data_IF_227960699971
#
_entry.id   IF_227960699971
#
_cell.length_a   1.000
_cell.length_b   1.000
_cell.length_c   1.000
_cell.angle_alpha   90.00
_cell.angle_beta   90.00
_cell.angle_gamma   90.00
#
_symmetry.space_group_name_H-M   'P 1'
#
loop_
_entity.id
_entity.type
_entity.pdbx_description
1 polymer ?
#
# COMPACT_ATOMS: atom_id res chain seq x y z
N UNK A 1 42.41 4.47 -19.35
CA UNK A 1 41.52 2.99 -19.91
C UNK A 1 40.42 3.09 -19.49
N UNK A 2 39.34 3.78 -19.98
CA UNK A 2 38.15 4.08 -19.49
C UNK A 2 37.23 2.98 -19.62
N UNK A 3 37.09 2.58 -18.31
CA UNK A 3 35.75 1.28 -18.28
C UNK A 3 34.75 1.40 -18.62
N UNK A 4 34.05 1.18 -19.22
CA UNK A 4 32.58 1.89 -19.26
C UNK A 4 31.60 0.84 -18.57
N UNK A 5 31.34 1.44 -17.98
CA UNK A 5 29.79 0.90 -17.07
C UNK A 5 28.55 0.29 -17.61
N UNK A 6 28.55 -0.70 -18.76
CA UNK A 6 27.63 -0.79 -18.91
C UNK A 6 25.81 -0.79 -18.20
N UNK A 7 25.55 0.14 -18.13
CA UNK A 7 23.71 0.55 -17.20
C UNK A 7 22.77 -0.75 -18.06
N UNK A 8 22.49 -1.51 -17.71
CA UNK A 8 21.69 -2.63 -18.06
C UNK A 8 20.63 -1.58 -17.91
N UNK A 9 19.72 -0.73 -18.81
CA UNK A 9 18.98 -0.03 -19.03
C UNK A 9 17.68 -1.34 -19.41
N UNK A 10 17.31 -2.18 -18.55
CA UNK A 10 16.27 -2.50 -19.09
C UNK A 10 14.94 -1.83 -19.36
N UNK A 11 14.86 -1.65 -20.67
CA UNK A 11 13.41 -1.26 -21.42
C UNK A 11 12.21 -2.07 -21.36
N UNK A 12 11.79 -2.16 -20.37
CA UNK A 12 10.82 -2.66 -20.55
C UNK A 12 9.77 -2.08 -21.15
N UNK A 13 9.37 -3.18 -22.29
CA UNK A 13 8.13 -2.66 -23.24
C UNK A 13 6.75 -2.13 -22.80
N UNK A 14 6.44 -1.10 -22.76
CA UNK A 14 5.27 -0.23 -21.89
C UNK A 14 4.09 -0.78 -22.59
N UNK A 15 4.30 -1.83 -23.88
CA UNK A 15 2.75 -2.67 -24.06
C UNK A 15 2.90 -3.95 -23.21
N UNK A 16 4.04 -4.43 -22.76
CA UNK A 16 4.22 -5.80 -22.00
C UNK A 16 3.93 -5.36 -20.69
N UNK A 17 2.43 -4.55 -19.99
CA UNK A 17 2.06 -4.15 -18.90
C UNK A 17 2.98 -4.90 -17.70
N UNK A 18 3.75 -4.14 -16.77
CA UNK A 18 4.55 -4.53 -15.75
C UNK A 18 4.14 -5.22 -15.01
N UNK A 19 4.36 -6.83 -14.20
CA UNK A 19 3.78 -7.66 -13.68
C UNK A 19 4.15 -7.82 -11.97
N UNK A 20 3.62 -7.39 -10.78
CA UNK A 20 4.07 -8.08 -9.53
C UNK A 20 4.94 -9.26 -9.80
N UNK A 21 5.51 -9.88 -8.82
CA UNK A 21 5.44 -11.31 -7.72
C UNK A 21 4.51 -11.38 -7.49
N UNK A 22 3.49 -10.52 -7.06
CA UNK A 22 2.25 -11.29 -6.76
C UNK A 22 1.83 -11.58 -7.78
N UNK A 23 1.67 -11.55 -9.25
CA UNK A 23 0.85 -11.80 -10.08
C UNK A 23 -0.04 -10.68 -10.58
N UNK A 24 -0.22 -9.84 -10.08
CA UNK A 24 -0.94 -8.58 -10.44
C UNK A 24 -0.01 -7.27 -11.39
N UNK A 25 -0.61 -6.73 -12.04
CA UNK A 25 -0.68 -5.76 -12.70
C UNK A 25 0.46 -4.29 -11.89
N UNK A 26 1.37 -3.84 -12.04
CA UNK A 26 1.99 -2.91 -11.49
C UNK A 26 1.19 -1.45 -11.81
N UNK A 27 0.63 -1.18 -10.69
CA UNK A 27 0.43 0.22 -11.43
C UNK A 27 1.33 1.38 -11.62
N UNK A 28 1.02 2.76 -12.33
CA UNK A 28 1.95 3.68 -12.11
C UNK A 28 1.43 4.38 -10.91
N UNK A 29 2.44 4.85 -10.02
CA UNK A 29 1.83 5.87 -9.33
C UNK A 29 2.82 7.01 -8.81
N UNK A 30 2.20 7.76 -8.34
CA UNK A 30 2.83 8.91 -8.07
C UNK A 30 3.46 9.83 -6.43
N UNK A 31 4.84 9.72 -6.07
CA UNK A 31 4.97 9.89 -5.16
C UNK A 31 4.64 11.40 -4.37
N UNK A 32 3.60 11.37 -3.54
CA UNK A 32 2.91 12.91 -2.86
C UNK A 32 4.08 13.37 -1.25
N UNK A 33 5.31 12.43 -1.03
CA UNK A 33 6.46 12.93 -0.38
C UNK A 33 6.92 13.93 -0.14
N UNK A 34 7.19 14.76 0.96
CA UNK A 34 8.29 15.66 0.32
C UNK A 34 9.27 15.40 -0.07
N UNK A 35 10.47 14.22 0.77
CA UNK A 35 11.67 14.06 0.53
C UNK A 35 11.68 13.61 -1.44
N UNK A 36 10.67 13.22 -2.07
CA UNK A 36 10.32 12.89 -3.25
C UNK A 36 9.14 12.79 -3.94
N UNK A 37 8.71 14.41 -4.22
CA UNK A 37 7.28 14.96 -5.12
C UNK A 37 7.57 14.59 -6.64
N UNK A 38 6.51 14.18 -6.70
CA UNK A 38 5.87 13.75 -8.47
C UNK A 38 6.48 12.97 -9.18
N UNK A 39 8.05 12.12 -8.20
CA UNK A 39 8.33 10.84 -9.08
C UNK A 39 7.34 10.09 -9.12
N UNK A 40 7.13 9.47 -10.36
CA UNK A 40 6.47 8.64 -11.01
C UNK A 40 7.04 6.78 -10.43
N UNK A 41 6.48 5.56 -10.60
CA UNK A 41 7.32 4.49 -10.13
C UNK A 41 6.01 3.95 -9.97
N UNK A 42 6.28 2.56 -10.52
CA UNK A 42 5.91 1.03 -10.60
C UNK A 42 5.46 0.40 -9.09
N UNK A 43 4.50 0.11 -8.45
CA UNK A 43 4.50 -0.40 -7.08
C UNK A 43 3.45 -1.34 -7.34
N UNK A 44 3.53 -2.41 -6.09
CA UNK A 44 2.45 -3.68 -5.77
C UNK A 44 1.30 -3.19 -5.78
N UNK A 45 -0.08 -3.48 -6.18
CA UNK A 45 -1.43 -3.04 -6.14
C UNK A 45 -1.69 -3.18 -4.59
N UNK A 46 -1.17 -4.26 -4.07
CA UNK A 46 -1.73 -5.26 -2.77
C UNK A 46 0.18 -4.22 -1.76
N UNK A 47 0.87 -3.54 -1.93
CA UNK A 47 1.72 -2.74 -1.44
C UNK A 47 0.37 -2.16 0.21
N UNK A 48 1.22 -2.65 1.38
CA UNK A 48 0.35 -2.37 2.42
C UNK A 48 -1.05 -2.53 2.58
N UNK A 49 -1.70 -3.12 1.74
CA UNK A 49 -3.35 -3.54 1.70
C UNK A 49 -3.73 -4.34 2.65
N UNK A 50 -2.87 -5.15 3.50
CA UNK A 50 -3.16 -5.65 4.48
C UNK A 50 -3.46 -5.18 5.52
N UNK A 51 -2.70 -4.43 6.02
CA UNK A 51 -2.23 -3.06 7.40
C UNK A 51 -3.55 -2.42 7.07
N UNK A 52 -3.88 -1.89 5.53
CA UNK A 52 -5.12 -0.54 5.77
C UNK A 52 -6.22 -1.62 6.34
N UNK A 53 -6.60 -2.90 5.47
CA UNK A 53 -7.43 -3.56 6.18
C UNK A 53 -7.96 -4.21 7.13
N UNK A 54 -6.69 -4.72 8.13
CA UNK A 54 -6.77 -5.09 9.38
C UNK A 54 -7.26 -3.78 10.36
N UNK A 55 -6.72 -2.73 10.19
CA UNK A 55 -6.88 -1.41 10.67
C UNK A 55 -8.29 -0.61 11.04
N UNK A 56 -8.78 -1.09 9.32
CA UNK A 56 -10.74 -0.91 9.52
C UNK A 56 -11.52 -1.83 10.30
N UNK A 57 -10.74 -2.79 10.11
CA UNK A 57 -11.76 -3.98 10.75
C UNK A 57 -11.72 -3.72 12.76
N UNK A 58 -10.27 -3.92 13.30
CA UNK A 58 -10.09 -3.02 14.36
C UNK A 58 -10.61 -1.82 14.77
N UNK A 59 -10.84 -1.01 14.10
CA UNK A 59 -11.83 0.30 14.42
C UNK A 59 -13.16 0.03 14.45
N UNK A 60 -13.36 -0.65 13.59
CA UNK A 60 -14.86 -0.99 13.33
C UNK A 60 -15.14 -2.12 14.73
N UNK A 61 -14.41 -2.84 15.05
CA UNK A 61 -14.68 -3.79 16.21
C UNK A 61 -14.79 -3.26 18.01
N UNK A 62 -13.46 -1.83 18.02
CA UNK A 62 -13.44 -1.31 18.68
C UNK A 62 -14.40 -0.57 19.23
N UNK A 63 -15.21 -0.03 18.16
CA UNK A 63 -16.62 0.78 18.04
C UNK A 63 -17.62 -0.33 18.85
N UNK A 64 -18.06 -1.31 18.64
CA UNK A 64 -18.74 -2.74 18.93
C UNK A 64 -18.35 -2.76 20.36
N UNK A 65 -17.15 -2.95 20.72
CA UNK A 65 -16.60 -3.08 22.13
C UNK A 65 -17.29 -1.83 23.24
N UNK A 66 -17.19 -0.99 22.42
CA UNK A 66 -17.01 0.33 23.19
C UNK A 66 -18.64 0.53 23.70
N UNK A 67 -19.39 0.28 22.18
CA UNK A 67 -20.98 0.37 22.46
C UNK A 67 -21.18 -0.66 23.68
N UNK A 68 -20.45 -1.85 23.57
CA UNK A 68 -21.04 -2.90 24.44
C UNK A 68 -20.96 -2.22 26.08
N UNK A 69 -19.76 -2.35 26.19
CA UNK A 69 -19.63 -1.24 27.61
C UNK A 69 -20.05 -0.09 27.99
N UNK A 70 -20.32 0.85 26.82
CA UNK A 70 -21.53 1.61 27.70
C UNK A 70 -22.92 0.98 28.12
N UNK A 71 -23.18 -0.01 27.28
CA UNK A 71 -24.64 -0.63 27.71
C UNK A 71 -24.72 -1.22 29.12
N UNK A 72 -23.55 -1.55 29.43
CA UNK A 72 -22.98 -2.77 30.43
C UNK A 72 -22.94 -1.61 31.79
N UNK A 73 -22.33 -0.26 31.55
CA UNK A 73 -22.25 0.79 32.81
C UNK A 73 -23.54 1.18 33.05
N UNK A 74 -24.75 1.36 32.24
CA UNK A 74 -25.86 1.89 33.01
C UNK A 74 -27.03 0.92 33.33
N UNK A 75 -27.12 -0.47 32.45
CA UNK A 75 -27.51 -1.08 33.96
C UNK A 75 -27.25 -2.16 35.10
N UNK A 76 -26.64 -1.43 35.58
CA UNK A 76 -26.23 -1.83 37.11
C UNK A 76 -27.01 -0.48 37.76
N UNK A 77 -28.07 -1.18 38.50
CA UNK A 77 -28.99 -0.22 39.13
C UNK A 77 -29.95 -1.76 39.81
#
# INVERSE_FOLDING_TARGET
>A
MEGSSSGNNGSGDPDFGMFCFCGELTPLRTSGTQKNPGRRFFGCANYKRTTITIQMKIEAMQKEIDAMQMRVRHGGK
#
